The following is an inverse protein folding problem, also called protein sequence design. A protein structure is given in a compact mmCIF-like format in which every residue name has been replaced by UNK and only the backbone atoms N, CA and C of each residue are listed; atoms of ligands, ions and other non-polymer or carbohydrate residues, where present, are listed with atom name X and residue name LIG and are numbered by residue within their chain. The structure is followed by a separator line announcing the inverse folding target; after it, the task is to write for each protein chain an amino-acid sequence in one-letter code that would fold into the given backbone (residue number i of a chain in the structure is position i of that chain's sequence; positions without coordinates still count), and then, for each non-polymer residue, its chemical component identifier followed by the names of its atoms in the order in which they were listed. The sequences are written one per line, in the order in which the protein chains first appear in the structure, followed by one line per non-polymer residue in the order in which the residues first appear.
data_IF_494148877363
#
_entry.id   IF_494148877363
#
_cell.length_a   1.000
_cell.length_b   1.000
_cell.length_c   1.000
_cell.angle_alpha   90.00
_cell.angle_beta   90.00
_cell.angle_gamma   90.00
#
_symmetry.space_group_name_H-M   'P 1'
#
loop_
_entity.id
_entity.type
_entity.pdbx_description
1 polymer ?
#
# COMPACT_ATOMS: atom_id res chain seq x y z
N UNK A 1 12.53 6.92 14.57
CA UNK A 1 13.68 7.09 13.26
C UNK A 1 14.56 7.34 14.30
N UNK A 2 15.89 6.30 14.09
CA UNK A 2 17.38 6.77 14.36
C UNK A 2 17.97 7.59 13.43
N UNK A 3 17.75 7.70 12.59
CA UNK A 3 18.47 8.96 11.16
C UNK A 3 18.25 10.11 11.66
N UNK A 4 19.45 10.57 12.05
CA UNK A 4 19.62 12.57 11.46
C UNK A 4 19.14 13.14 10.10
N UNK A 5 17.86 13.67 10.73
CA UNK A 5 16.74 14.32 9.23
C UNK A 5 16.74 16.21 9.54
N UNK A 6 18.12 16.50 10.32
CA UNK A 6 18.28 18.13 10.14
C UNK A 6 18.56 18.68 8.74
N UNK A 7 18.97 18.27 7.59
CA UNK A 7 19.57 18.64 6.52
C UNK A 7 18.66 17.98 5.60
N UNK A 8 17.38 17.06 5.54
CA UNK A 8 16.55 16.82 4.96
C UNK A 8 15.22 18.04 5.06
N UNK A 9 14.62 18.16 3.39
CA UNK A 9 13.55 19.58 4.18
C UNK A 9 12.37 19.12 4.29
N UNK A 10 12.21 17.53 3.94
CA UNK A 10 10.72 16.68 4.25
C UNK A 10 11.03 14.57 4.73
N UNK A 11 10.13 14.26 4.95
CA UNK A 11 9.97 12.92 4.65
C UNK A 11 8.93 12.41 4.05
N UNK A 12 9.62 10.89 3.10
CA UNK A 12 8.49 10.20 2.27
C UNK A 12 8.55 8.99 2.33
N UNK A 13 7.22 8.70 2.72
CA UNK A 13 6.96 7.02 2.60
C UNK A 13 5.64 6.32 2.13
N UNK A 14 6.58 5.59 1.23
CA UNK A 14 5.61 5.04 -0.20
C UNK A 14 5.50 3.85 0.54
N UNK A 15 3.77 3.22 0.93
CA UNK A 15 3.77 1.64 0.62
C UNK A 15 2.72 0.66 -0.10
N UNK A 16 3.05 -0.02 -1.01
CA UNK A 16 2.25 -1.18 -2.12
C UNK A 16 2.37 -2.49 -1.50
N UNK A 17 1.28 -2.59 -0.57
CA UNK A 17 0.83 -4.22 -0.15
C UNK A 17 -0.49 -4.29 -0.84
N UNK A 18 -0.56 -5.56 0.11
CA UNK A 18 -2.36 -6.16 0.01
C UNK A 18 -2.21 -5.53 1.34
N UNK A 19 -4.22 -5.08 1.71
CA UNK A 19 -4.35 -5.10 2.91
C UNK A 19 -6.18 -5.18 2.96
N UNK A 20 -6.21 -5.00 4.48
CA UNK A 20 -7.87 -5.00 4.10
C UNK A 20 -8.59 -4.73 5.65
N UNK A 21 -9.93 -4.25 5.60
CA UNK A 21 -10.34 -3.82 6.99
C UNK A 21 -9.35 -2.36 8.30
N UNK A 22 -8.42 -1.64 7.53
CA UNK A 22 -7.53 -1.45 8.59
C UNK A 22 -6.48 -1.93 9.14
N UNK A 23 -6.17 -3.18 8.19
CA UNK A 23 -4.64 -3.99 8.32
C UNK A 23 -3.91 -3.46 7.12
N UNK A 24 -2.64 -3.87 6.87
CA UNK A 24 -1.40 -3.78 6.34
C UNK A 24 -0.85 -5.03 6.28
N UNK A 25 -0.66 -5.82 5.22
CA UNK A 25 -0.25 -6.70 4.91
C UNK A 25 1.16 -6.70 4.90
N UNK A 26 2.39 -7.41 5.58
CA UNK A 26 3.42 -7.72 4.82
C UNK A 26 3.71 -9.14 4.86
N UNK A 27 4.90 -9.55 4.72
CA UNK A 27 5.53 -10.81 4.15
C UNK A 27 5.00 -11.90 5.32
N UNK A 28 5.53 -11.51 6.55
CA UNK A 28 5.45 -12.28 7.78
C UNK A 28 4.30 -11.81 8.79
N UNK A 29 3.60 -10.76 8.47
CA UNK A 29 2.24 -10.49 9.50
C UNK A 29 1.78 -9.67 9.01
N UNK A 30 0.66 -8.67 9.61
CA UNK A 30 0.10 -7.64 9.47
C UNK A 30 0.12 -6.46 10.41
N UNK A 31 0.25 -5.21 10.27
CA UNK A 31 0.54 -4.08 10.88
C UNK A 31 -1.23 -3.57 10.81
N UNK A 32 -1.21 -2.48 11.57
CA UNK A 32 -2.35 -1.33 11.74
C UNK A 32 -1.34 -0.29 10.93
N UNK A 33 -2.07 0.30 10.05
CA UNK A 33 -1.33 1.82 9.15
C UNK A 33 -1.04 2.99 10.25
N UNK A 34 -1.18 3.09 11.43
CA UNK A 34 -0.65 4.07 12.35
C UNK A 34 0.64 3.39 12.70
N UNK A 35 1.00 2.10 12.66
CA UNK A 35 2.57 1.99 12.92
C UNK A 35 3.44 2.75 11.90
N UNK A 36 3.04 2.87 10.78
CA UNK A 36 3.94 3.45 10.09
C UNK A 36 4.20 5.07 10.35
N UNK A 37 3.58 5.75 10.46
CA UNK A 37 3.74 7.44 10.86
C UNK A 37 4.07 7.48 12.44
N UNK A 38 3.77 6.87 13.21
CA UNK A 38 3.58 6.60 15.09
C UNK A 38 4.88 7.03 15.40
N UNK A 39 6.39 6.46 14.47
CA UNK A 39 7.29 6.58 14.78
C UNK A 39 8.31 7.81 14.36
N UNK A 40 7.42 8.71 13.42
CA UNK A 40 7.91 10.11 12.83
C UNK A 40 7.31 11.35 13.40
N UNK A 41 6.71 11.27 14.33
CA UNK A 41 5.84 12.36 15.11
C UNK A 41 6.72 13.25 16.22
N UNK A 42 6.74 14.71 16.23
CA UNK A 42 7.84 15.36 16.73
C UNK A 42 8.35 14.89 18.32
N UNK A 43 7.99 14.09 19.20
CA UNK A 43 8.22 13.65 20.59
C UNK A 43 9.11 12.62 19.62
N UNK A 44 9.14 11.77 19.01
CA UNK A 44 9.84 10.44 18.26
C UNK A 44 10.28 10.73 17.72
N UNK A 45 10.81 11.75 16.58
CA UNK A 45 11.45 12.57 15.55
C UNK A 45 11.87 13.97 15.83
N UNK A 46 12.52 14.46 16.79
CA UNK A 46 12.59 15.99 16.81
C UNK A 46 13.29 16.78 15.30
N UNK A 47 13.95 15.96 14.46
CA UNK A 47 15.01 15.85 13.36
C UNK A 47 13.67 16.55 12.53
N UNK A 48 12.80 15.88 12.24
CA UNK A 48 11.71 16.08 11.59
C UNK A 48 10.44 16.21 11.54
N UNK A 49 10.18 17.72 13.08
CA UNK A 49 9.48 18.67 14.06
C UNK A 49 8.93 19.88 12.73
N UNK A 50 8.20 20.19 12.45
CA UNK A 50 8.13 21.02 11.50
C UNK A 50 8.17 21.14 10.04
N UNK A 51 8.63 19.89 9.74
CA UNK A 51 8.89 19.82 8.16
C UNK A 51 7.73 18.75 7.97
N UNK A 52 7.71 18.86 6.65
CA UNK A 52 6.40 17.78 6.01
C UNK A 52 6.87 16.36 6.20
N UNK A 53 5.44 15.89 6.45
CA UNK A 53 5.66 14.59 6.38
C UNK A 53 4.65 13.41 5.51
N UNK A 54 4.99 12.50 4.82
CA UNK A 54 4.50 12.50 3.13
C UNK A 54 3.93 10.87 3.31
N UNK A 55 2.71 10.61 3.56
CA UNK A 55 2.56 8.47 3.18
C UNK A 55 1.89 8.86 1.83
N UNK A 56 1.84 7.67 1.51
CA UNK A 56 1.58 7.21 -0.10
C UNK A 56 1.44 6.05 0.12
N UNK A 57 -0.15 5.57 0.40
CA UNK A 57 -0.56 4.20 1.25
C UNK A 57 -1.30 3.49 -0.49
N UNK A 58 -0.68 2.61 -0.98
CA UNK A 58 -1.01 1.80 -2.14
C UNK A 58 -1.58 0.25 -1.88
N UNK A 59 -2.91 0.48 -0.96
CA UNK A 59 -3.66 -0.88 -0.16
C UNK A 59 -4.79 -1.66 -1.18
N UNK A 60 -4.30 -2.61 -1.97
CA UNK A 60 -4.87 -3.31 -2.38
C UNK A 60 -5.90 -3.96 -1.33
N UNK A 61 -7.14 -3.84 -1.47
CA UNK A 61 -8.55 -4.69 -1.06
C UNK A 61 -8.79 -5.41 -1.86
N UNK A 62 -8.55 -6.84 -1.58
CA UNK A 62 -9.65 -8.11 -2.86
C UNK A 62 -9.43 -9.11 -2.29
N UNK A 63 -10.46 -10.20 -2.48
CA UNK A 63 -9.94 -11.49 -2.24
C UNK A 63 -10.07 -11.80 -4.07
N UNK A 64 -10.46 -10.62 -5.03
CA UNK A 64 -10.02 -11.15 -6.55
C UNK A 64 -8.95 -11.02 -6.53
N UNK A 65 -8.08 -12.17 -6.51
CA UNK A 65 -7.04 -12.54 -7.27
C UNK A 65 -7.34 -12.52 -8.73
N UNK A 66 -6.39 -11.11 -9.17
CA UNK A 66 -6.65 -11.10 -10.64
C UNK A 66 -6.23 -12.63 -11.13
N UNK A 67 -7.10 -12.84 -12.51
CA UNK A 67 -7.05 -14.09 -12.95
C UNK A 67 -5.74 -14.60 -13.77
N UNK A 68 -4.91 -14.27 -12.85
CA UNK A 68 -3.46 -14.61 -13.56
C UNK A 68 -3.73 -16.39 -13.39
N UNK A 69 -2.81 -16.13 -14.60
CA UNK A 69 -2.52 -18.08 -15.35
C UNK A 69 -1.47 -18.85 -14.76
N UNK A 70 -2.23 -20.07 -13.74
CA UNK A 70 -1.85 -21.20 -13.22
C UNK A 70 -0.79 -21.56 -14.02
N UNK A 71 0.63 -21.10 -13.48
CA UNK A 71 1.42 -21.47 -14.80
C UNK A 71 1.64 -23.13 -14.45
N UNK A 72 0.97 -23.93 -15.29
CA UNK A 72 1.30 -25.61 -15.20
C UNK A 72 2.43 -26.06 -15.25
N UNK A 73 3.71 -26.75 -14.52
CA UNK A 73 4.46 -26.89 -14.98
C UNK A 73 4.67 -27.57 -16.12
N UNK A 74 5.56 -27.48 -17.26
CA UNK A 74 5.35 -27.72 -18.20
C UNK A 74 5.51 -29.65 -18.28
N UNK A 75 4.62 -30.18 -18.28
CA UNK A 75 4.60 -31.56 -19.04
C UNK A 75 4.25 -31.57 -20.71
N UNK A 76 5.23 -32.01 -21.08
CA UNK A 76 4.83 -32.07 -22.51
C UNK A 76 3.23 -32.96 -22.81
N UNK A 77 3.01 -32.38 -24.05
CA UNK A 77 1.82 -33.10 -25.18
C UNK A 77 0.68 -32.49 -25.37
N UNK A 78 1.04 -32.30 -26.33
CA UNK A 78 -0.17 -31.72 -28.05
C UNK A 78 -1.87 -31.24 -27.97
N UNK A 79 -1.74 -30.30 -28.67
CA UNK A 79 -2.66 -30.03 -29.89
C UNK A 79 -4.04 -28.93 -29.57
N UNK A 80 -4.00 -27.68 -30.01
CA UNK A 80 -5.55 -27.20 -30.47
C UNK A 80 -5.63 -26.01 -30.37
N UNK A 81 -5.02 -25.24 -31.27
CA UNK A 81 -5.97 -23.95 -31.93
C UNK A 81 -6.52 -22.78 -31.16
N UNK A 82 -6.23 -21.52 -31.68
CA UNK A 82 -6.89 -20.13 -31.63
C UNK A 82 -7.47 -19.09 -30.85
N UNK A 83 -6.51 -18.63 -30.26
CA UNK A 83 -7.55 -17.09 -30.99
C UNK A 83 -7.68 -15.49 -29.65
N UNK A 84 -7.33 -14.79 -29.70
CA UNK A 84 -7.76 -13.57 -29.45
C UNK A 84 -7.18 -13.00 -27.73
N UNK A 85 -6.47 -11.56 -28.37
CA UNK A 85 -6.31 -10.66 -27.30
C UNK A 85 -6.58 -9.75 -26.47
N UNK A 86 -5.81 -8.82 -25.61
CA UNK A 86 -6.17 -8.91 -24.33
C UNK A 86 -7.58 -8.02 -24.05
N UNK A 87 -7.99 -8.49 -22.45
CA UNK A 87 -9.45 -7.85 -22.17
C UNK A 87 -8.90 -6.95 -20.95
N UNK A 88 -8.67 -5.76 -21.35
CA UNK A 88 -8.77 -4.37 -20.82
C UNK A 88 -8.67 -4.21 -18.90
N UNK A 89 -8.03 -4.07 -18.24
CA UNK A 89 -7.52 -3.37 -17.07
C UNK A 89 -9.26 -3.13 -16.44
N UNK A 90 -9.52 -3.57 -16.16
CA UNK A 90 -11.34 -2.74 -15.01
C UNK A 90 -10.24 -2.44 -13.68
N UNK A 91 -10.84 -0.86 -13.85
CA UNK A 91 -10.67 -0.33 -12.21
C UNK A 91 -12.43 -0.75 -11.93
N UNK A 92 -12.26 -1.90 -10.95
CA UNK A 92 -13.67 -2.02 -10.23
C UNK A 92 -13.80 -0.89 -9.17
N UNK A 93 -15.03 -0.06 -8.85
CA UNK A 93 -14.81 0.67 -8.02
C UNK A 93 -16.07 0.13 -6.52
N UNK A 94 -15.39 -0.86 -5.94
CA UNK A 94 -16.70 -1.01 -5.04
C UNK A 94 -16.26 0.00 -3.31
N UNK A 95 -17.07 1.09 -3.46
CA UNK A 95 -17.18 2.08 -2.24
C UNK A 95 -17.30 1.61 -0.92
N UNK A 96 -16.92 0.62 -0.32
CA UNK A 96 -16.51 0.69 0.88
C UNK A 96 -16.29 1.52 1.94
N UNK A 97 -17.07 2.05 2.82
CA UNK A 97 -16.37 2.86 4.02
C UNK A 97 -15.77 2.31 4.57
N UNK A 98 -14.30 2.44 4.72
CA UNK A 98 -13.87 1.45 5.57
C UNK A 98 -12.81 3.01 6.35
N UNK A 99 -13.02 2.60 8.00
CA UNK A 99 -12.96 3.84 8.66
C UNK A 99 -11.26 3.42 9.08
N UNK A 100 -10.62 4.98 9.01
CA UNK A 100 -8.84 4.95 9.28
C UNK A 100 -8.98 5.68 9.93
N UNK A 101 -7.32 5.52 10.79
CA UNK A 101 -6.96 7.00 12.15
C UNK A 101 -6.33 7.82 10.91
N UNK A 102 -6.87 9.20 10.71
CA UNK A 102 -5.66 10.07 10.16
C UNK A 102 -4.74 10.88 11.70
N UNK A 103 -3.97 11.05 11.68
CA UNK A 103 -2.99 11.53 12.87
C UNK A 103 -3.61 12.81 12.78
N UNK A 104 -3.49 13.44 14.23
CA UNK A 104 -3.89 14.53 14.64
C UNK A 104 -2.79 15.81 14.21
N UNK A 105 -1.80 14.89 13.99
CA UNK A 105 -0.10 15.50 14.54
C UNK A 105 0.12 16.66 13.13
N UNK A 106 0.34 18.35 13.49
CA UNK A 106 1.10 19.00 12.28
C UNK A 106 2.20 18.12 11.38
N UNK A 107 2.08 18.77 10.10
CA UNK A 107 2.66 18.61 8.77
C UNK A 107 2.58 17.03 8.31
N UNK A 108 1.64 16.39 8.93
CA UNK A 108 0.71 14.82 8.34
C UNK A 108 0.53 15.37 6.80
N UNK A 109 0.66 14.64 5.73
CA UNK A 109 -0.15 14.53 4.64
C UNK A 109 0.10 12.42 4.48
N UNK A 110 -1.05 11.83 4.16
CA UNK A 110 -1.63 11.04 4.13
C UNK A 110 -2.70 10.62 2.91
N UNK A 111 -1.93 10.22 1.85
CA UNK A 111 -2.85 10.12 0.69
C UNK A 111 -2.87 8.64 0.80
N UNK A 112 -4.13 8.13 0.52
CA UNK A 112 -4.66 6.83 0.33
C UNK A 112 -4.94 6.46 -1.10
N UNK A 113 -4.47 5.40 -1.94
CA UNK A 113 -5.03 4.88 -2.80
C UNK A 113 -5.45 3.57 -2.46
N UNK A 114 -6.82 3.18 -2.70
CA UNK A 114 -7.58 1.88 -2.39
C UNK A 114 -8.43 1.88 -3.46
N UNK A 115 -7.43 0.50 -4.49
CA UNK A 115 -8.24 0.15 -5.63
C UNK A 115 -9.36 -0.72 -4.78
N UNK A 116 -10.71 -1.16 -4.69
CA UNK A 116 -11.17 -2.42 -4.71
C UNK A 116 -11.04 -3.08 -5.44
#
# INVERSE_FOLDING_TARGET
AQTDHSDCDCFVLAVLSHGERGIIYSRDTFYKPEALWTPFTADKCPTLAGKPKLFFLQVCQGDKLDGGIVLKSRTEVDSGSMGNLPESSRTEVDGSSMGYNIPIHPDFLIAYATIP
#
